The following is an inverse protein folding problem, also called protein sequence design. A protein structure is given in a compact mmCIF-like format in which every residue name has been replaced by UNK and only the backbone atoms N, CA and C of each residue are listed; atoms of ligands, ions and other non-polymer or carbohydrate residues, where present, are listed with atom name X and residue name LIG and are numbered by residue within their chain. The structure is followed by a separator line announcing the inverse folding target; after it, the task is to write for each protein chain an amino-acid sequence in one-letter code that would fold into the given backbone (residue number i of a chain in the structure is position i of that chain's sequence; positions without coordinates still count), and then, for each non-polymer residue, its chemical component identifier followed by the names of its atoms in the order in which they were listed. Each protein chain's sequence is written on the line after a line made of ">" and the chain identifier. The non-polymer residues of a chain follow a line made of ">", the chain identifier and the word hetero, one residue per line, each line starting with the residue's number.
data_IF_012723617116
#
_entry.id   IF_012723617116
#
_cell.length_a   1.000
_cell.length_b   1.000
_cell.length_c   1.000
_cell.angle_alpha   90.00
_cell.angle_beta   90.00
_cell.angle_gamma   90.00
#
_symmetry.space_group_name_H-M   'P 1'
#
loop_
_entity.id
_entity.type
_entity.pdbx_description
1 polymer ?
#
# COMPACT_ATOMS: atom_id res chain seq x y z
N UNK A 1 -9.22 -5.30 -2.30
CA UNK A 1 -7.98 -5.33 -2.58
C UNK A 1 -7.55 -6.78 -1.33
N UNK A 2 -6.45 -7.36 -2.09
CA UNK A 2 -5.97 -8.58 -1.64
C UNK A 2 -4.89 -9.11 -1.26
N UNK A 3 -4.77 -9.72 -0.10
CA UNK A 3 -2.88 -10.34 -0.50
C UNK A 3 -2.27 -11.04 -1.69
N UNK A 4 -1.22 -10.56 -2.28
CA UNK A 4 -0.33 -10.89 -3.76
C UNK A 4 -1.03 -10.08 -4.74
N UNK A 5 -1.67 -8.80 -4.03
CA UNK A 5 -2.63 -7.79 -5.45
C UNK A 5 -0.97 -6.81 -5.50
N UNK A 6 -1.00 -6.71 -6.94
CA UNK A 6 -0.10 -5.53 -7.70
C UNK A 6 -0.72 -4.38 -7.28
N UNK A 7 -0.37 -3.55 -6.91
CA UNK A 7 -1.17 -2.27 -6.76
C UNK A 7 -0.37 -1.11 -7.06
N UNK A 8 -0.69 0.27 -8.21
CA UNK A 8 0.12 1.66 -7.80
C UNK A 8 -0.58 2.20 -6.93
N UNK A 9 0.60 2.88 -6.14
CA UNK A 9 0.36 4.21 -5.12
C UNK A 9 0.40 5.67 -6.10
N UNK A 10 -0.11 6.19 -5.40
CA UNK A 10 -0.68 7.23 -5.69
C UNK A 10 0.53 8.46 -6.74
N UNK A 11 2.06 8.34 -5.54
CA UNK A 11 3.02 8.66 -6.70
C UNK A 11 3.38 8.16 -7.21
N UNK A 12 2.93 7.33 -7.80
CA UNK A 12 3.40 6.54 -9.35
C UNK A 12 3.85 5.03 -8.90
N UNK A 13 4.75 4.64 -8.26
CA UNK A 13 5.59 3.68 -7.36
C UNK A 13 4.47 2.69 -7.51
N UNK A 14 5.16 0.97 -7.88
CA UNK A 14 4.73 -0.09 -7.85
C UNK A 14 4.55 -0.75 -6.41
N UNK A 15 3.67 -1.12 -5.97
CA UNK A 15 3.22 -2.08 -4.88
C UNK A 15 2.86 -2.98 -4.76
N UNK A 16 2.91 -4.56 -3.64
CA UNK A 16 2.30 -4.95 -3.05
C UNK A 16 1.88 -5.56 -2.19
N UNK A 17 0.94 -5.92 -2.22
CA UNK A 17 -0.12 -6.15 -0.23
C UNK A 17 0.46 -7.57 -0.28
N UNK A 18 1.11 -7.64 0.80
CA UNK A 18 1.91 -8.67 1.49
C UNK A 18 1.04 -9.70 2.64
N UNK A 19 0.37 -8.63 2.85
CA UNK A 19 -0.42 -9.34 4.04
C UNK A 19 -1.94 -8.43 4.84
N UNK A 20 -3.08 -9.06 4.93
CA UNK A 20 -4.28 -8.41 5.18
C UNK A 20 -4.09 -8.87 6.53
N UNK A 21 -4.69 -8.08 7.77
CA UNK A 21 -4.58 -8.55 8.98
C UNK A 21 -5.82 -8.54 9.83
N UNK A 22 -6.49 -9.57 10.99
CA UNK A 22 -7.91 -9.53 10.95
C UNK A 22 -8.45 -8.36 11.35
N UNK A 23 -8.02 -7.12 11.28
CA UNK A 23 -8.71 -6.08 11.37
C UNK A 23 -8.83 -5.37 9.83
N UNK A 24 -8.33 -5.79 9.01
CA UNK A 24 -8.32 -5.63 7.82
C UNK A 24 -7.60 -4.19 7.12
N UNK A 25 -6.33 -4.38 7.78
CA UNK A 25 -4.91 -3.54 7.76
C UNK A 25 -4.47 -3.96 5.97
N UNK A 26 -3.70 -3.61 5.75
CA UNK A 26 -2.88 -3.60 4.47
C UNK A 26 -1.41 -3.79 4.67
N UNK A 27 -0.89 -4.50 4.74
CA UNK A 27 0.79 -4.11 4.57
C UNK A 27 1.21 -4.23 3.30
N UNK A 28 2.28 -2.88 2.79
CA UNK A 28 1.92 -3.09 1.45
C UNK A 28 3.61 -3.10 1.27
N UNK A 29 4.43 -3.59 0.14
CA UNK A 29 5.60 -3.41 0.07
C UNK A 29 5.72 -2.15 -1.18
N UNK A 30 6.32 -1.17 -1.18
CA UNK A 30 6.47 -0.03 -2.28
C UNK A 30 8.35 -0.40 -3.05
N UNK A 31 8.50 -0.63 -4.47
CA UNK A 31 9.27 -0.75 -4.99
C UNK A 31 9.66 0.68 -5.33
N UNK A 32 10.23 1.32 -4.46
CA UNK A 32 11.64 3.02 -4.53
C UNK A 32 12.30 2.68 -5.64
N UNK A 33 12.81 1.58 -5.58
CA UNK A 33 14.13 1.14 -6.94
C UNK A 33 15.17 1.73 -5.95
N UNK A 34 15.40 1.88 -4.53
CA UNK A 34 16.46 1.73 -3.47
C UNK A 34 16.82 0.22 -2.95
N UNK A 35 18.10 -0.26 -2.82
CA UNK A 35 18.40 -1.33 -2.28
C UNK A 35 17.07 -2.17 -1.38
N UNK A 36 16.48 -1.69 -0.36
CA UNK A 36 15.57 -2.52 0.25
C UNK A 36 14.49 -1.30 0.05
N UNK A 37 12.99 -1.97 -0.13
CA UNK A 37 11.43 -1.53 -0.47
C UNK A 37 11.04 -0.66 1.02
N UNK A 38 10.38 0.29 0.79
CA UNK A 38 9.51 0.56 1.89
C UNK A 38 8.55 -0.16 2.47
N UNK A 39 8.26 -0.25 3.45
CA UNK A 39 7.30 -0.72 3.83
C UNK A 39 5.70 0.16 4.95
N UNK A 40 4.82 -0.30 4.09
CA UNK A 40 3.80 0.54 4.84
C UNK A 40 2.44 -0.26 5.42
N UNK A 41 1.58 0.05 6.38
CA UNK A 41 0.30 -0.20 6.61
C UNK A 41 -0.81 0.90 5.65
N UNK A 42 -1.57 0.46 5.64
CA UNK A 42 -2.91 1.11 4.74
C UNK A 42 -4.56 0.35 5.21
N UNK A 43 -5.34 1.30 5.32
CA UNK A 43 -6.85 0.92 5.74
C UNK A 43 -7.30 -0.07 4.75
N UNK A 44 -8.45 -0.70 5.09
CA UNK A 44 -9.03 -1.41 4.18
C UNK A 44 -9.46 -1.06 2.83
N UNK A 45 -9.40 0.18 2.38
CA UNK A 45 -9.72 0.85 1.27
C UNK A 45 -8.73 1.34 0.65
N UNK A 46 -7.44 1.07 0.90
CA UNK A 46 -5.84 1.15 1.03
C UNK A 46 -5.75 2.77 1.19
N UNK A 47 -6.08 3.97 1.65
CA UNK A 47 -5.82 4.53 2.03
C UNK A 47 -4.46 4.38 3.32
N UNK A 48 -4.18 5.62 3.13
CA UNK A 48 -2.66 5.78 3.97
C UNK A 48 -2.88 6.53 5.70
N UNK A 49 -3.81 7.24 4.98
CA UNK A 49 -4.23 8.13 5.95
C UNK A 49 -6.12 7.91 5.90
N UNK A 50 -6.66 8.55 7.67
CA UNK A 50 -8.02 7.89 7.54
C UNK A 50 -9.00 9.77 6.65
N UNK A 51 -8.59 10.07 7.17
CA UNK A 51 -8.72 11.80 6.98
C UNK A 51 -8.22 12.79 5.68
N UNK A 52 -7.12 12.08 5.33
CA UNK A 52 -6.91 12.74 4.08
C UNK A 52 -6.03 11.89 3.24
N UNK A 53 -5.67 12.62 1.79
CA UNK A 53 -5.19 11.89 0.28
C UNK A 53 -3.55 11.88 0.87
N UNK A 54 -3.21 11.19 0.76
CA UNK A 54 -1.38 10.69 0.47
C UNK A 54 -0.73 10.30 -0.59
N UNK A 55 0.42 10.21 -0.89
CA UNK A 55 1.09 9.88 -2.01
C UNK A 55 1.30 8.47 -2.00
N UNK A 56 1.04 7.86 -0.61
CA UNK A 56 1.05 6.28 -0.39
C UNK A 56 -0.11 5.83 -0.89
N UNK A 57 -1.25 6.27 -1.05
CA UNK A 57 -2.42 5.64 -1.35
C UNK A 57 -2.28 5.00 -2.21
N UNK A 58 -3.40 4.16 -2.22
CA UNK A 58 -3.68 2.66 -3.44
C UNK A 58 -4.73 3.57 -4.01
N UNK A 59 -4.47 3.50 -5.46
CA UNK A 59 -5.07 4.13 -6.42
C UNK A 59 -5.38 3.37 -7.61
N UNK A 60 -5.06 1.97 -7.88
CA UNK A 60 -4.85 0.97 -8.77
C UNK A 60 -4.59 -0.33 -8.92
#
# INVERSE_FOLDING_TARGET
>A
MEKGQKVKLRNGNDAEIVYESDFGKLLVVEKTGDELPAVHWHNADGSFYADCESELDIVD
#
